data_IF_767119519618
#
_entry.id   IF_767119519618
#
_cell.length_a   1.000
_cell.length_b   1.000
_cell.length_c   1.000
_cell.angle_alpha   90.00
_cell.angle_beta   90.00
_cell.angle_gamma   90.00
#
_symmetry.space_group_name_H-M   'P 1'
#
loop_
_entity.id
_entity.type
_entity.pdbx_description
1 polymer ?
#
# COMPACT_ATOMS: atom_id res chain seq x y z
N UNK A 1 -17.94 4.02 -16.26
CA UNK A 1 -17.14 3.66 -15.08
C UNK A 1 -18.43 3.24 -14.20
N UNK A 2 -17.60 2.07 -13.67
CA UNK A 2 -18.92 1.22 -12.31
C UNK A 2 -18.92 1.69 -11.43
N UNK A 3 -19.48 2.50 -10.46
CA UNK A 3 -19.60 2.52 -9.60
C UNK A 3 -20.11 1.64 -8.65
N UNK A 4 -18.96 0.95 -7.85
CA UNK A 4 -19.41 -0.03 -6.60
C UNK A 4 -20.20 0.33 -5.97
N UNK A 5 -21.13 0.59 -5.80
CA UNK A 5 -22.51 0.99 -4.58
C UNK A 5 -22.72 0.44 -3.54
N UNK A 6 -22.02 -0.69 -3.40
CA UNK A 6 -22.03 -1.50 -2.26
C UNK A 6 -21.33 -0.88 -0.99
N UNK A 7 -20.35 -0.16 -1.32
CA UNK A 7 -18.95 0.00 -0.35
C UNK A 7 -19.50 1.54 0.16
N UNK A 8 -19.32 1.06 1.59
CA UNK A 8 -19.37 2.73 2.33
C UNK A 8 -18.35 3.96 1.89
N UNK A 9 -19.23 5.50 1.87
CA UNK A 9 -18.02 6.76 1.40
C UNK A 9 -18.09 6.80 2.48
N UNK A 10 -16.39 5.98 3.21
CA UNK A 10 -15.50 6.38 4.16
C UNK A 10 -14.90 7.64 3.42
N UNK A 11 -14.52 7.70 2.57
CA UNK A 11 -13.51 8.96 1.55
C UNK A 11 -14.04 10.12 1.46
N UNK A 12 -14.33 11.54 1.89
CA UNK A 12 -14.66 12.41 1.55
C UNK A 12 -14.92 13.15 0.15
N UNK A 13 -16.22 13.86 -0.36
CA UNK A 13 -15.99 13.87 -1.35
C UNK A 13 -14.94 14.80 -1.61
N UNK A 14 -14.67 15.86 -1.25
CA UNK A 14 -13.31 16.89 -0.82
C UNK A 14 -12.25 16.43 -1.25
N UNK A 15 -12.14 15.46 -0.30
CA UNK A 15 -10.82 14.47 -0.27
C UNK A 15 -10.59 13.90 -2.06
N UNK A 16 -11.80 13.23 -2.77
CA UNK A 16 -11.18 12.64 -3.89
C UNK A 16 -11.54 13.62 -4.94
N UNK A 17 -12.38 14.84 -5.17
CA UNK A 17 -11.68 15.46 -5.72
C UNK A 17 -11.00 16.82 -5.45
N UNK A 18 -10.11 16.68 -5.06
CA UNK A 18 -8.83 17.27 -4.34
C UNK A 18 -7.68 15.98 -5.12
N UNK A 19 -8.00 14.58 -4.76
CA UNK A 19 -6.96 13.45 -5.26
C UNK A 19 -6.78 13.87 -6.64
N UNK A 20 -8.24 13.52 -7.27
CA UNK A 20 -8.18 13.37 -8.76
C UNK A 20 -7.52 14.69 -9.55
N UNK A 21 -7.93 15.84 -9.01
CA UNK A 21 -7.05 17.06 -9.92
C UNK A 21 -5.55 17.03 -9.24
N UNK A 22 -5.02 16.67 -8.21
CA UNK A 22 -3.31 16.30 -8.21
C UNK A 22 -3.16 15.04 -9.21
N UNK A 23 -3.86 13.72 -9.38
CA UNK A 23 -3.32 13.13 -10.36
C UNK A 23 -3.57 13.40 -11.72
N UNK A 24 -4.42 14.09 -12.18
CA UNK A 24 -4.86 14.56 -13.80
C UNK A 24 -3.52 15.28 -13.98
N UNK A 25 -3.01 16.38 -12.74
CA UNK A 25 -1.69 17.04 -13.03
C UNK A 25 -0.39 16.74 -13.02
N UNK A 26 -0.38 15.63 -12.29
CA UNK A 26 1.33 15.33 -11.46
C UNK A 26 1.36 14.26 -13.10
N UNK A 27 2.90 14.68 -13.27
CA UNK A 27 3.63 13.45 -13.68
C UNK A 27 4.34 12.68 -13.56
N UNK A 28 4.94 12.99 -12.30
CA UNK A 28 6.04 11.90 -11.37
C UNK A 28 5.08 12.20 -10.01
N UNK A 29 5.35 10.82 -9.70
CA UNK A 29 4.59 10.31 -8.33
C UNK A 29 5.23 9.28 -7.45
N UNK A 30 5.47 10.18 -6.51
CA UNK A 30 6.60 8.99 -5.81
C UNK A 30 5.42 8.58 -4.75
N UNK A 31 5.66 7.19 -4.27
CA UNK A 31 4.85 6.22 -3.16
C UNK A 31 6.19 6.06 -1.96
N UNK A 32 5.55 6.38 -0.65
CA UNK A 32 6.80 6.27 0.31
C UNK A 32 5.93 5.69 1.37
N UNK A 33 6.37 4.49 2.21
CA UNK A 33 5.31 3.93 3.35
C UNK A 33 7.11 3.61 4.37
N UNK A 34 6.68 2.99 5.27
CA UNK A 34 6.76 2.88 6.73
C UNK A 34 8.38 1.95 6.64
N UNK A 35 8.88 2.44 7.48
CA UNK A 35 10.37 1.34 8.34
C UNK A 35 9.63 0.04 8.77
N UNK A 36 10.85 -0.94 7.52
CA UNK A 36 10.11 -2.41 7.69
C UNK A 36 9.02 -2.85 7.18
N UNK A 37 8.91 -2.31 5.88
CA UNK A 37 7.55 -2.63 5.33
C UNK A 37 7.04 -4.02 5.66
N UNK A 38 5.71 -3.85 5.87
CA UNK A 38 4.78 -5.55 5.70
C UNK A 38 4.30 -5.48 4.67
N UNK A 39 3.80 -6.83 4.63
CA UNK A 39 2.48 -6.99 3.82
C UNK A 39 1.39 -5.83 3.23
N UNK A 40 1.09 -4.90 4.20
CA UNK A 40 -0.25 -3.77 4.05
C UNK A 40 0.92 -2.41 3.42
N UNK A 41 1.97 -1.88 3.66
CA UNK A 41 2.52 -1.36 3.61
C UNK A 41 3.00 -1.27 1.84
N UNK A 42 3.25 -2.88 1.72
CA UNK A 42 4.18 -3.02 -0.15
C UNK A 42 2.67 -3.27 -0.77
N UNK A 43 1.61 -3.91 -0.19
CA UNK A 43 0.11 -4.11 -1.22
C UNK A 43 -0.17 -3.05 -1.04
N UNK A 44 -0.56 -1.97 -0.74
CA UNK A 44 -1.14 -0.81 -0.54
C UNK A 44 -0.13 -0.08 -1.55
N UNK A 45 1.10 0.08 -1.63
CA UNK A 45 2.02 0.96 -2.47
C UNK A 45 2.05 0.20 -3.69
N UNK A 46 2.02 -0.89 -3.87
CA UNK A 46 2.21 -1.28 -5.20
C UNK A 46 1.24 -1.52 -5.74
N UNK A 47 0.02 -1.64 -4.87
CA UNK A 47 -1.29 -1.60 -5.84
C UNK A 47 -2.11 0.01 -6.46
N UNK A 48 -1.02 1.21 -5.61
CA UNK A 48 -1.87 2.41 -6.09
C UNK A 48 -0.71 2.69 -7.41
N UNK A 49 0.52 2.13 -7.11
CA UNK A 49 1.91 1.73 -8.40
C UNK A 49 0.87 1.43 -9.27
N UNK A 50 0.30 0.35 -9.80
CA UNK A 50 0.05 -0.59 -10.81
C UNK A 50 -1.52 0.80 -11.26
N UNK A 51 -1.94 0.97 -10.63
CA UNK A 51 -3.05 1.73 -10.92
C UNK A 51 -2.59 3.37 -11.68
N UNK A 52 -1.79 4.04 -11.04
CA UNK A 52 -1.32 5.26 -11.81
C UNK A 52 -0.21 4.64 -12.93
N UNK A 53 0.09 4.09 -12.87
CA UNK A 53 0.94 3.36 -14.31
C UNK A 53 0.04 3.18 -15.12
N UNK A 54 -0.96 2.81 -15.08
CA UNK A 54 -2.17 2.47 -15.91
C UNK A 54 -2.78 3.93 -16.51
N UNK A 55 -2.78 4.65 -15.78
CA UNK A 55 -2.93 5.94 -16.27
C UNK A 55 -1.98 6.73 -16.62
N UNK A 56 -0.59 5.96 -17.05
CA UNK A 56 0.02 6.70 -18.10
C UNK A 56 1.30 7.39 -17.25
N UNK A 57 1.27 7.50 -15.61
CA UNK A 57 1.82 8.34 -14.51
C UNK A 57 3.81 7.68 -14.78
N UNK A 58 4.47 8.57 -14.37
CA UNK A 58 6.17 7.99 -13.82
C UNK A 58 5.21 7.59 -12.09
N UNK A 59 5.77 6.68 -12.05
CA UNK A 59 5.58 6.12 -10.14
C UNK A 59 6.97 6.00 -10.08
N UNK A 60 7.34 5.71 -8.85
CA UNK A 60 8.09 4.98 -7.98
C UNK A 60 7.68 4.86 -6.81
N UNK A 61 7.97 3.84 -6.29
CA UNK A 61 7.94 3.17 -4.75
C UNK A 61 9.40 3.35 -4.32
N UNK A 62 9.47 3.94 -2.89
CA UNK A 62 10.66 3.58 -2.52
C UNK A 62 9.64 3.95 -0.71
N UNK A 63 10.82 2.85 -0.20
CA UNK A 63 11.09 2.31 1.04
C UNK A 63 11.83 2.05 1.82
N UNK A 64 12.12 2.83 3.03
CA UNK A 64 13.15 3.03 4.18
C UNK A 64 14.39 1.87 4.20
N UNK A 65 14.03 1.06 4.42
CA UNK A 65 14.95 -0.34 4.21
C UNK A 65 14.29 -1.43 3.86
N UNK A 66 15.08 -2.67 3.81
CA UNK A 66 14.21 -3.96 3.44
C UNK A 66 13.15 -4.28 3.86
N UNK A 67 12.64 -4.98 3.00
CA UNK A 67 11.01 -6.09 3.00
C UNK A 67 11.49 -7.09 3.16
N UNK A 68 10.47 -8.23 3.91
CA UNK A 68 10.66 -9.07 4.03
C UNK A 68 10.26 -10.19 2.37
N UNK A 69 11.24 -11.28 2.82
CA UNK A 69 11.42 -12.37 0.87
C UNK A 69 10.32 -13.16 0.73
N UNK A 70 9.03 -12.89 1.36
CA UNK A 70 7.82 -13.71 1.11
C UNK A 70 7.25 -12.59 0.71
N UNK A 71 7.25 -11.56 0.29
CA UNK A 71 6.65 -10.69 -0.17
C UNK A 71 7.32 -10.01 -1.38
N UNK A 72 8.81 -10.91 -2.20
CA UNK A 72 9.50 -10.35 -3.56
C UNK A 72 8.65 -10.73 -4.45
N UNK A 73 8.18 -11.70 -4.15
CA UNK A 73 6.52 -12.36 -5.20
C UNK A 73 6.12 -11.27 -6.11
N UNK A 74 5.79 -10.15 -5.32
CA UNK A 74 4.51 -9.15 -5.44
C UNK A 74 5.22 -8.28 -7.02
N UNK A 75 4.04 -8.66 -7.77
CA UNK A 75 4.33 -7.56 -9.35
C UNK A 75 4.72 -6.25 -8.86
N UNK A 76 5.88 -5.73 -9.59
CA UNK A 76 6.64 -4.38 -8.99
C UNK A 76 7.80 -4.83 -7.96
N UNK A 77 7.64 -5.54 -7.05
CA UNK A 77 8.42 -5.28 -5.68
C UNK A 77 10.14 -5.50 -6.15
N UNK A 78 10.31 -6.06 -7.91
CA UNK A 78 11.71 -6.03 -8.00
C UNK A 78 12.53 -4.68 -8.44
N UNK A 79 11.11 -3.14 -8.72
CA UNK A 79 11.63 -2.42 -8.91
C UNK A 79 11.56 -1.20 -7.96
N UNK A 80 11.14 -1.91 -6.31
CA UNK A 80 11.06 -0.87 -5.47
C UNK A 80 12.28 -0.60 -4.74
N UNK A 81 12.08 0.96 -4.53
CA UNK A 81 13.78 1.45 -4.23
C UNK A 81 14.53 1.66 -3.05
N UNK A 82 15.12 1.01 -2.56
CA UNK A 82 15.37 1.03 -1.16
C UNK A 82 15.99 2.22 -0.86
N UNK A 83 15.68 3.12 0.13
CA UNK A 83 16.45 4.17 0.87
C UNK A 83 17.96 4.40 1.42
N UNK A 84 17.88 3.18 2.21
CA UNK A 84 19.29 2.51 2.95
C UNK A 84 20.08 2.05 1.57
N UNK A 85 19.87 1.92 0.76
CA UNK A 85 20.77 1.43 -0.12
C UNK A 85 20.81 2.57 -1.28
N UNK A 86 20.17 3.22 -1.78
CA UNK A 86 20.26 4.16 -3.11
C UNK A 86 19.67 5.38 -2.59
N UNK A 87 20.03 6.09 -1.29
CA UNK A 87 19.71 7.60 -0.85
C UNK A 87 19.69 8.55 -1.81
N UNK A 88 21.07 8.69 -2.41
CA UNK A 88 20.88 10.02 -3.11
C UNK A 88 20.08 9.84 -4.48
N UNK A 89 19.96 8.62 -4.72
CA UNK A 89 18.95 8.47 -5.88
C UNK A 89 17.34 8.53 -5.29
N UNK A 90 17.07 8.55 -4.40
CA UNK A 90 15.49 8.38 -3.74
C UNK A 90 15.72 9.86 -3.20
N UNK A 91 16.37 10.25 -3.10
CA UNK A 91 16.79 11.80 -2.57
C UNK A 91 16.31 12.76 -4.01
N UNK A 92 16.80 12.73 -5.05
CA UNK A 92 16.71 13.08 -6.05
C UNK A 92 15.10 12.94 -6.67
N UNK A 93 14.74 11.71 -6.80
CA UNK A 93 12.73 11.67 -6.98
C UNK A 93 12.08 11.68 -5.97
N UNK A 94 12.00 12.32 -4.72
CA UNK A 94 11.45 12.61 -3.80
C UNK A 94 11.88 14.35 -4.25
N UNK A 95 12.70 15.22 -4.44
CA UNK A 95 13.00 16.28 -4.55
C UNK A 95 12.03 16.47 -6.04
N UNK A 96 11.92 15.65 -6.91
CA UNK A 96 11.44 16.17 -8.44
C UNK A 96 10.04 15.61 -8.52
N UNK A 97 9.36 15.37 -7.59
CA UNK A 97 8.02 14.45 -7.12
C UNK A 97 6.77 15.60 -7.37
N UNK A 98 6.12 15.70 -8.45
CA UNK A 98 4.77 16.50 -8.56
C UNK A 98 3.73 16.00 -7.05
N UNK A 99 4.00 14.61 -6.92
CA UNK A 99 3.38 13.94 -5.61
C UNK A 99 4.03 13.24 -5.19
N UNK A 100 3.48 13.17 -3.79
CA UNK A 100 4.27 12.46 -2.80
C UNK A 100 3.01 11.60 -2.14
N UNK A 101 2.57 10.39 -2.00
CA UNK A 101 1.63 9.44 -1.50
C UNK A 101 2.77 8.67 -0.31
N UNK A 102 2.01 9.20 0.60
CA UNK A 102 2.19 8.69 2.28
C UNK A 102 1.30 7.44 2.50
N UNK A 103 1.89 6.40 2.45
CA UNK A 103 0.71 5.25 2.45
C UNK A 103 0.95 4.50 3.74
N UNK A 104 0.31 4.04 4.42
CA UNK A 104 0.70 2.96 6.00
C UNK A 104 1.09 3.50 6.71
N UNK A 105 1.55 5.33 7.05
CA UNK A 105 1.96 5.82 8.32
C UNK A 105 1.49 7.03 8.33
N UNK A 106 1.27 7.16 9.73
CA UNK A 106 0.67 8.12 10.45
C UNK A 106 1.88 9.65 10.50
N UNK A 107 2.79 9.51 10.80
CA UNK A 107 3.72 10.81 11.16
C UNK A 107 5.34 10.50 10.41
N UNK A 108 6.06 10.98 10.08
CA UNK A 108 7.45 11.27 9.84
C UNK A 108 8.43 9.91 10.50
N UNK A 109 8.13 9.99 12.00
CA UNK A 109 9.52 9.85 12.35
C UNK A 109 9.08 8.27 12.14
N UNK A 110 7.80 7.53 11.21
CA UNK A 110 7.88 5.83 10.82
C UNK A 110 8.35 5.63 9.35
N UNK A 111 9.16 6.37 9.07
CA UNK A 111 10.01 6.07 7.58
C UNK A 111 11.09 6.94 8.09
N UNK A 112 11.81 6.50 8.54
CA UNK A 112 13.55 7.27 9.99
C UNK A 112 13.90 8.16 8.83
N UNK A 113 15.36 8.13 8.35
CA UNK A 113 15.99 8.67 7.32
C UNK A 113 15.52 9.23 6.19
N UNK A 114 14.46 8.57 5.54
CA UNK A 114 13.84 9.13 4.87
C UNK A 114 12.75 10.51 5.15
N UNK A 115 12.95 10.49 6.10
CA UNK A 115 11.31 11.90 7.00
C UNK A 115 12.08 13.35 6.36
N UNK A 116 13.01 13.53 6.02
CA UNK A 116 13.54 14.59 5.84
C UNK A 116 13.21 15.38 4.83
N UNK A 117 14.17 14.28 3.73
CA UNK A 117 13.45 14.45 1.95
C UNK A 117 12.38 14.58 1.83
N UNK A 118 11.82 13.78 2.59
CA UNK A 118 10.06 14.10 2.35
C UNK A 118 9.54 15.14 2.64
N UNK A 119 10.17 15.13 4.07
CA UNK A 119 9.48 17.27 4.45
C UNK A 119 9.91 18.17 3.97
N UNK A 120 11.41 17.53 3.06
CA UNK A 120 12.00 19.29 2.63
C UNK A 120 11.52 19.49 1.11
N UNK A 121 10.57 18.12 0.29
CA UNK A 121 9.84 18.54 -0.83
C UNK A 121 9.19 19.24 -0.93
N UNK A 122 8.78 20.14 -2.23
CA UNK A 122 7.75 20.66 -2.59
C UNK A 122 6.69 19.61 -3.06
N UNK A 123 6.88 18.50 -3.61
CA UNK A 123 5.95 18.52 -3.75
C UNK A 123 4.54 17.74 -2.58
N UNK A 124 3.42 17.69 -3.66
CA UNK A 124 2.23 17.85 -2.80
C UNK A 124 1.71 16.29 -2.30
N UNK A 125 2.08 16.69 -1.04
CA UNK A 125 2.06 15.44 -0.19
C UNK A 125 0.23 14.82 0.63
N UNK A 126 0.09 13.33 -0.02
CA UNK A 126 -1.22 13.37 0.41
C UNK A 126 -1.09 11.97 1.13
N UNK A 127 -1.55 11.73 2.39
CA UNK A 127 -1.98 10.43 3.47
C UNK A 127 -3.25 9.30 3.10
N UNK A 128 -2.57 8.29 2.92
CA UNK A 128 -3.43 6.77 3.28
C UNK A 128 -3.29 6.19 4.36
N UNK A 129 -4.18 6.26 5.18
CA UNK A 129 -3.55 5.66 6.42
C UNK A 129 -4.89 4.85 6.78
N UNK A 130 -4.65 3.73 7.86
CA UNK A 130 -5.45 3.28 8.85
C UNK A 130 -5.14 3.47 10.86
N UNK A 131 -4.23 3.42 10.93
CA UNK A 131 -3.08 4.34 11.95
C UNK A 131 -4.34 5.14 12.98
N UNK A 132 -4.00 5.07 14.03
CA UNK A 132 -4.42 6.61 15.03
C UNK A 132 -3.55 7.52 15.23
N UNK A 133 -4.10 8.77 15.22
CA UNK A 133 -3.42 9.88 15.47
C UNK A 133 -2.34 10.57 13.97
N UNK A 134 -2.96 10.60 12.94
CA UNK A 134 -2.36 11.21 11.62
C UNK A 134 -1.78 12.58 12.29
N UNK A 135 -0.33 12.57 11.80
CA UNK A 135 0.22 14.05 11.73
C UNK A 135 -0.36 15.05 10.94
N UNK A 136 0.45 16.11 10.78
CA UNK A 136 -0.35 17.55 9.75
C UNK A 136 0.73 17.88 8.73
N UNK A 137 1.53 16.88 8.08
CA UNK A 137 2.43 16.96 7.43
C UNK A 137 1.89 17.15 5.78
N UNK A 138 0.76 16.52 5.69
CA UNK A 138 0.31 15.97 4.65
C UNK A 138 -0.88 17.35 4.70
N UNK A 139 -1.11 17.72 3.01
CA UNK A 139 -2.27 18.45 2.68
C UNK A 139 -3.79 17.45 2.70
N UNK A 140 -3.37 16.65 2.27
CA UNK A 140 -4.70 15.61 2.27
C UNK A 140 -4.45 14.61 2.99
N UNK A 141 -5.60 14.49 3.78
CA UNK A 141 -5.21 13.31 4.99
C UNK A 141 -7.05 12.35 4.43
N UNK A 142 -6.27 11.42 4.18
CA UNK A 142 -7.17 9.73 4.51
C UNK A 142 -7.21 9.26 5.13
N UNK A 143 -7.22 9.35 6.81
CA UNK A 143 -6.96 8.38 7.94
C UNK A 143 -8.33 7.83 8.21
N UNK A 144 -8.48 6.43 8.30
CA UNK A 144 -9.54 5.98 8.64
C UNK A 144 -9.20 4.34 9.17
N UNK A 145 -9.11 4.45 10.89
CA UNK A 145 -8.64 3.70 11.71
C UNK A 145 -9.81 2.44 11.79
N UNK A 146 -11.03 2.30 11.55
CA UNK A 146 -12.03 1.23 11.58
C UNK A 146 -11.63 0.73 10.48
N UNK A 147 -11.21 0.45 9.45
CA UNK A 147 -10.63 0.14 8.30
C UNK A 147 -9.60 -1.29 8.13
N UNK A 148 -9.53 -2.09 7.88
CA UNK A 148 -8.95 -3.06 7.80
C UNK A 148 -7.77 -2.99 7.90
N UNK A 149 -7.43 -2.18 6.65
CA UNK A 149 -5.94 -1.76 5.61
C UNK A 149 -5.90 -0.52 5.04
N UNK A 150 -4.79 -0.78 4.92
CA UNK A 150 -3.97 0.73 4.07
C UNK A 150 -4.33 0.36 2.37
N UNK A 151 -4.45 -1.11 2.28
CA UNK A 151 -5.22 -1.48 1.03
C UNK A 151 -6.16 -1.41 0.60
N UNK A 152 -6.71 -2.21 1.45
CA UNK A 152 -8.39 -1.85 1.52
C UNK A 152 -8.79 0.10 1.47
N UNK A 153 -8.13 0.89 1.44
CA UNK A 153 -8.56 2.29 1.91
C UNK A 153 -8.14 2.45 0.03
N UNK A 154 -6.51 2.55 -0.65
CA UNK A 154 -6.66 2.20 -1.90
C UNK A 154 -7.52 1.79 -3.21
N UNK A 155 -8.20 0.77 -2.63
CA UNK A 155 -8.76 -0.20 -3.69
C UNK A 155 -10.04 0.66 -3.42
N UNK A 156 -10.47 1.36 -2.42
CA UNK A 156 -11.67 2.55 -2.10
C UNK A 156 -11.77 3.47 -2.45
N UNK A 157 -10.04 4.23 -2.44
CA UNK A 157 -9.89 5.55 -3.50
C UNK A 157 -10.06 5.41 -4.78
N UNK A 158 -9.21 4.22 -5.65
CA UNK A 158 -9.49 3.93 -6.83
C UNK A 158 -11.03 4.09 -7.47
N UNK A 159 -11.70 2.64 -6.50
CA UNK A 159 -13.60 2.76 -7.12
C UNK A 159 -13.97 4.30 -6.96
N UNK A 160 -13.34 5.03 -5.62
CA UNK A 160 -13.97 6.41 -5.55
C UNK A 160 -13.82 7.61 -6.67
N UNK A 161 -12.52 7.62 -7.41
CA UNK A 161 -12.09 7.89 -8.51
C UNK A 161 -13.28 7.97 -10.08
N UNK A 162 -13.59 6.65 -9.57
CA UNK A 162 -14.20 5.76 -10.87
C UNK A 162 -13.13 5.09 -11.48
N UNK A 163 -12.59 4.64 -11.37
CA UNK A 163 -11.18 3.77 -12.00
C UNK A 163 -11.28 2.15 -11.76
N UNK A 164 -12.33 1.49 -11.26
CA UNK A 164 -12.42 0.28 -10.78
C UNK A 164 -11.97 -0.45 -11.74
N UNK A 165 -12.24 -0.13 -13.20
CA UNK A 165 -12.33 -1.16 -14.40
C UNK A 165 -10.79 -0.76 -14.53
N UNK A 166 -10.32 0.06 -14.26
CA UNK A 166 -8.59 0.31 -14.90
C UNK A 166 -7.77 -0.45 -13.82
N UNK A 167 -8.21 -1.19 -12.53
CA UNK A 167 -7.18 -2.01 -11.64
C UNK A 167 -7.09 -3.23 -12.37
N UNK A 168 -5.54 -3.67 -13.05
CA UNK A 168 -4.97 -4.33 -13.29
C UNK A 168 -5.28 -5.60 -12.46
N UNK A 169 -4.81 -7.34 -12.80
CA UNK A 169 -4.72 -8.16 -11.88
C UNK A 169 -3.58 -8.51 -10.88
N UNK A 170 -2.15 -7.75 -11.75
CA UNK A 170 -1.07 -7.25 -10.92
C UNK A 170 -1.50 -5.74 -9.41
N UNK A 171 -2.36 -5.06 -10.09
CA UNK A 171 -2.67 -3.85 -8.85
C UNK A 171 -3.54 -5.03 -7.90
N UNK A 172 -4.69 -5.48 -8.17
CA UNK A 172 -5.25 -6.54 -7.71
C UNK A 172 -5.09 -7.63 -6.51
N UNK A 173 -3.99 -8.30 -7.48
CA UNK A 173 -2.59 -9.14 -6.20
C UNK A 173 -2.30 -8.82 -5.44
N UNK A 174 -1.38 -7.29 -5.46
CA UNK A 174 -1.19 -6.38 -4.63
C UNK A 174 -1.69 -5.70 -3.53
N UNK A 175 -3.17 -5.48 -3.84
CA UNK A 175 -4.33 -5.23 -2.76
C UNK A 175 -4.48 -6.13 -1.60
N UNK A 176 -4.71 -7.28 -2.41
CA UNK A 176 -5.46 -8.53 -1.68
C UNK A 176 -4.36 -9.00 -0.94
N UNK A 177 -3.11 -8.91 -1.13
CA UNK A 177 -2.11 -9.18 0.13
C UNK A 177 -2.02 -8.21 0.49
N UNK A 178 -1.74 -7.34 0.67
CA UNK A 178 -2.60 -6.54 1.70
C UNK A 178 -3.55 -6.45 2.65
N UNK A 179 -4.50 -6.06 2.69
CA UNK A 179 -5.99 -6.82 2.80
C UNK A 179 -5.72 -8.07 3.46
N UNK A 180 -5.19 -9.10 3.64
CA UNK A 180 -4.91 -10.37 3.72
C UNK A 180 -4.15 -10.20 4.97
N UNK A 181 -2.44 -10.22 4.62
CA UNK A 181 -1.75 -9.89 5.59
C UNK A 181 -2.41 -9.06 6.50
N UNK A 182 -2.65 -8.05 6.82
CA UNK A 182 -3.17 -6.92 7.55
C UNK A 182 -4.44 -7.43 8.49
N UNK A 183 -5.01 -8.53 7.87
CA UNK A 183 -6.00 -9.12 8.80
C UNK A 183 -5.79 -10.69 8.87
N UNK A 184 -4.44 -11.26 9.39
CA UNK A 184 -3.95 -12.38 9.17
C UNK A 184 -4.84 -13.36 8.99
N UNK A 185 -5.16 -13.02 7.06
CA UNK A 185 -5.76 -13.91 6.56
C UNK A 185 -6.95 -13.96 6.81
N UNK A 186 -7.50 -12.61 7.26
CA UNK A 186 -9.03 -12.72 7.48
C UNK A 186 -9.94 -13.47 8.56
N UNK A 187 -8.84 -13.19 9.35
CA UNK A 187 -9.17 -14.23 11.17
C UNK A 187 -9.62 -13.18 11.80
N UNK A 188 -8.92 -11.79 11.44
CA UNK A 188 -9.49 -11.09 12.75
C UNK A 188 -9.64 -9.62 11.70
N UNK A 189 -10.37 -8.62 12.65
CA UNK A 189 -10.59 -7.07 12.05
C UNK A 189 -11.14 -7.40 10.40
N UNK A 190 -12.38 -8.27 10.39
CA UNK A 190 -12.16 -8.63 9.10
C UNK A 190 -14.38 -8.90 8.89
N UNK A 191 -14.87 -8.43 10.48
CA UNK A 191 -16.04 -8.69 9.99
C UNK A 191 -16.92 -8.00 9.42
N UNK A 192 -16.68 -7.18 8.61
CA UNK A 192 -17.40 -6.02 7.90
C UNK A 192 -17.53 -6.96 6.43
N UNK A 193 -19.44 -7.32 6.28
CA UNK A 193 -19.43 -7.24 4.77
C UNK A 193 -19.30 -7.04 3.84
N UNK A 194 -18.61 -5.42 3.61
CA UNK A 194 -17.68 -4.75 2.16
C UNK A 194 -16.25 -5.48 2.60
N UNK A 195 -15.42 -5.96 3.14
CA UNK A 195 -14.49 -6.99 2.91
C UNK A 195 -14.17 -7.76 2.01
N UNK A 196 -15.46 -8.83 2.28
CA UNK A 196 -16.14 -9.56 1.33
C UNK A 196 -16.35 -9.16 0.01
N UNK A 197 -17.05 -8.14 -0.14
CA UNK A 197 -17.70 -7.60 -1.07
C UNK A 197 -16.12 -7.11 -2.20
N UNK A 198 -15.42 -6.24 -1.46
CA UNK A 198 -14.06 -5.88 -2.18
C UNK A 198 -13.39 -7.09 -2.65
N UNK A 199 -13.03 -8.23 -1.49
CA UNK A 199 -12.59 -9.72 -1.97
C UNK A 199 -13.39 -10.39 -3.87
N UNK A 200 -14.62 -10.22 -3.05
CA UNK A 200 -15.29 -10.66 -4.73
C UNK A 200 -14.89 -9.77 -5.89
N UNK A 201 -14.68 -8.96 -5.54
CA UNK A 201 -14.77 -7.66 -7.40
C UNK A 201 -12.74 -7.59 -7.12
N UNK A 202 -11.97 -8.02 -6.30
CA UNK A 202 -10.45 -8.38 -7.17
C UNK A 202 -10.50 -9.44 -7.49
N UNK A 203 -11.47 -10.63 -6.94
CA UNK A 203 -11.37 -11.97 -7.35
C UNK A 203 -11.60 -12.09 -8.82
N UNK A 204 -12.65 -11.01 -9.44
CA UNK A 204 -13.31 -10.55 -10.79
C UNK A 204 -12.17 -9.99 -11.72
N UNK A 205 -10.68 -9.80 -11.25
CA UNK A 205 -9.70 -9.57 -12.00
C UNK A 205 -8.90 -10.37 -12.17
N UNK A 206 -9.11 -11.75 -11.75
CA UNK A 206 -8.49 -12.92 -11.95
C UNK A 206 -7.30 -13.24 -11.19
N UNK A 207 -7.58 -12.49 -9.96
CA UNK A 207 -6.20 -13.38 -8.48
C UNK A 207 -6.75 -14.50 -8.45
N UNK A 208 -5.24 -15.38 -8.29
CA UNK A 208 -5.45 -16.56 -7.42
C UNK A 208 -5.00 -16.72 -5.41
N UNK A 209 -5.99 -16.56 -5.02
CA UNK A 209 -6.35 -15.94 -4.06
C UNK A 209 -5.42 -17.13 -2.93
N UNK A 210 -5.73 -18.34 -3.38
CA UNK A 210 -5.02 -19.86 -2.71
C UNK A 210 -3.49 -19.51 -2.89
N UNK A 211 -2.99 -19.34 -4.47
CA UNK A 211 -1.52 -18.96 -4.67
C UNK A 211 -1.18 -18.03 -3.86
N UNK A 212 -1.37 -16.86 -3.90
CA UNK A 212 -1.04 -15.67 -3.04
C UNK A 212 -1.15 -16.44 -1.32
N UNK A 213 -2.15 -16.74 -0.82
CA UNK A 213 -2.25 -17.11 0.54
C UNK A 213 -1.16 -18.13 0.45
N UNK A 214 -0.76 -19.27 -0.43
CA UNK A 214 0.36 -19.92 -0.27
C UNK A 214 1.64 -19.40 -0.29
N UNK A 215 2.09 -18.38 -1.24
CA UNK A 215 3.36 -17.17 -1.20
C UNK A 215 3.35 -16.58 0.10
N UNK A 216 2.63 -16.13 0.85
CA UNK A 216 2.79 -15.38 1.83
C UNK A 216 2.84 -16.38 2.80
N UNK A 217 2.13 -17.54 3.58
CA UNK A 217 1.91 -18.33 4.65
C UNK A 217 2.43 -19.90 4.60
N UNK A 218 2.59 -20.11 3.30
CA UNK A 218 3.01 -21.39 3.58
C UNK A 218 4.39 -21.71 2.83
N UNK A 219 5.06 -20.45 2.54
CA UNK A 219 6.71 -20.23 2.19
C UNK A 219 7.56 -19.94 3.63
N UNK A 220 7.55 -21.30 3.93
CA UNK A 220 8.67 -20.86 5.21
C UNK A 220 10.34 -21.45 4.89
N UNK A 221 11.20 -20.52 5.04
CA UNK A 221 12.47 -20.85 4.88
C UNK A 221 13.13 -21.66 6.02
N UNK A 222 14.16 -23.06 5.85
CA UNK A 222 14.54 -23.67 6.35
C UNK A 222 15.03 -23.35 7.65
N UNK A 223 15.49 -22.14 7.89
CA UNK A 223 16.05 -21.65 9.23
C UNK A 223 14.88 -21.15 9.62
N UNK A 224 13.72 -20.48 9.10
CA UNK A 224 12.41 -20.42 9.79
C UNK A 224 12.11 -21.59 10.56
N UNK A 225 11.83 -22.62 10.10
CA UNK A 225 11.52 -23.66 10.71
C UNK A 225 11.93 -24.40 11.74
N UNK A 226 13.17 -24.48 11.46
CA UNK A 226 14.21 -24.46 12.56
C UNK A 226 14.58 -23.96 13.99
N UNK A 227 14.29 -22.85 13.81
CA UNK A 227 14.25 -21.32 14.67
C UNK A 227 12.74 -21.70 15.37
N UNK A 228 11.73 -22.22 14.73
CA UNK A 228 10.91 -22.28 15.10
C UNK A 228 10.35 -24.14 16.03
N UNK A 229 11.10 -24.63 15.24
CA UNK A 229 11.14 -26.31 16.31
C UNK A 229 12.20 -25.93 17.40
N UNK A 230 13.19 -24.89 17.42
CA UNK A 230 13.90 -24.73 18.42
C UNK A 230 12.86 -24.14 19.64
N UNK A 231 12.55 -22.97 19.78
CA UNK A 231 11.81 -22.48 20.13
C UNK A 231 10.35 -23.20 20.88
N UNK A 232 9.85 -23.75 20.05
CA UNK A 232 8.92 -24.77 20.61
C UNK A 232 9.23 -25.98 20.91
N UNK A 233 10.43 -26.54 21.13
CA UNK A 233 10.44 -27.66 22.12
C UNK A 233 11.63 -27.55 23.09
N UNK A 234 12.86 -26.77 22.82
CA UNK A 234 13.70 -26.05 23.82
C UNK A 234 13.41 -25.13 24.92
N UNK A 235 12.32 -24.02 23.98
CA UNK A 235 11.98 -22.95 24.82
C UNK A 235 10.64 -22.66 25.71
N UNK A 236 9.94 -23.69 25.06
CA UNK A 236 8.03 -24.16 25.70
C UNK A 236 8.26 -24.92 26.84
#
# INVERSE_FOLDING_TARGET
RKEVYMLSKVISQANIDHVEKWFERAEKIVIVTHISPDGDAMGSSLGLCHFLESQEKTVNVIVPNAFPDFLRWMPGAKDVIRYDKYKEFADKLIAEADVICCLDFNVLSRIDAMADAVAASKGRKMMVDHHLYPGDFCRIVISHPDISSTSELVFRLICRLGYFEDITKEGAECIYTGMMTDTGGFTYNSNSREIYFIIGELLSKGIDKDEIYRKVYNTYSEGRLRLMGYVLYDKM
#
